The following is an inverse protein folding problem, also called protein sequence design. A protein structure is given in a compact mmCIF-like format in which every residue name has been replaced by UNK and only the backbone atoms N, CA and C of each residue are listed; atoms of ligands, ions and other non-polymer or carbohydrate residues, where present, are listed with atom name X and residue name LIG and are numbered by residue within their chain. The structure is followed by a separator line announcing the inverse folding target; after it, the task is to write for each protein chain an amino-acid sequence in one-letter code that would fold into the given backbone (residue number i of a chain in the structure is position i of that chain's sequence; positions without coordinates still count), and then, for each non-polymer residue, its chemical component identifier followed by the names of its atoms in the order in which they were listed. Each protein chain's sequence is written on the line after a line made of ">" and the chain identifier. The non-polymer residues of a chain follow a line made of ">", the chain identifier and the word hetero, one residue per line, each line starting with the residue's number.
data_IF_472701356557
#
_entry.id   IF_472701356557
#
_cell.length_a   1.000
_cell.length_b   1.000
_cell.length_c   1.000
_cell.angle_alpha   90.00
_cell.angle_beta   90.00
_cell.angle_gamma   90.00
#
_symmetry.space_group_name_H-M   'P 1'
#
loop_
_entity.id
_entity.type
_entity.pdbx_description
1 polymer ?
#
# COMPACT_ATOMS: atom_id res chain seq x y z
N UNK A 1 16.45 4.36 17.00
CA UNK A 1 16.73 3.84 15.78
C UNK A 1 16.66 4.70 14.44
N UNK A 2 17.21 4.16 13.32
CA UNK A 2 17.28 4.47 11.99
C UNK A 2 15.40 5.06 11.66
N UNK A 3 15.54 5.86 10.78
CA UNK A 3 14.37 6.33 10.50
C UNK A 3 13.70 5.63 9.64
N UNK A 4 12.15 5.30 9.76
CA UNK A 4 11.49 4.34 8.49
C UNK A 4 11.08 5.13 7.56
N UNK A 5 11.09 5.90 6.78
CA UNK A 5 10.61 7.02 6.10
C UNK A 5 12.00 6.51 4.58
N UNK A 6 11.23 6.88 3.36
CA UNK A 6 11.85 6.69 2.19
C UNK A 6 12.89 7.23 2.49
N UNK A 7 14.29 6.69 1.97
CA UNK A 7 15.56 6.81 1.78
C UNK A 7 16.13 7.24 0.55
N UNK A 8 15.43 7.01 -0.81
CA UNK A 8 15.62 7.81 -1.73
C UNK A 8 14.70 8.95 -2.09
N UNK A 9 14.40 10.14 -1.38
CA UNK A 9 13.03 10.93 -1.34
C UNK A 9 13.33 11.88 -2.24
N UNK A 10 14.95 12.02 -2.78
CA UNK A 10 15.42 13.23 -3.34
C UNK A 10 15.25 12.91 -4.90
N UNK A 11 15.38 11.29 -5.64
CA UNK A 11 15.15 10.69 -6.85
C UNK A 11 14.12 12.01 -7.53
N UNK A 12 14.78 11.75 -9.13
CA UNK A 12 13.95 12.38 -10.28
C UNK A 12 12.91 11.83 -10.52
N UNK A 13 12.35 10.57 -10.10
CA UNK A 13 11.13 9.90 -10.30
C UNK A 13 10.45 9.11 -9.64
N UNK A 14 9.42 9.11 -9.44
CA UNK A 14 8.78 8.10 -8.76
C UNK A 14 9.10 6.54 -8.19
N UNK A 15 9.26 6.15 -9.49
CA UNK A 15 10.23 4.65 -9.54
C UNK A 15 11.14 4.95 -8.86
N UNK A 16 12.35 5.85 -8.53
CA UNK A 16 13.71 6.07 -8.49
C UNK A 16 13.68 5.71 -6.62
N UNK A 17 12.39 6.76 -6.20
CA UNK A 17 11.86 7.18 -5.05
C UNK A 17 11.79 5.45 -4.69
N UNK A 18 11.31 4.49 -5.04
CA UNK A 18 10.44 3.52 -4.05
C UNK A 18 11.44 2.71 -3.60
N UNK A 19 11.39 2.31 -2.44
CA UNK A 19 12.21 1.06 -2.32
C UNK A 19 12.06 -0.02 -3.77
N UNK A 20 13.68 -0.58 -3.85
CA UNK A 20 13.80 -1.51 -5.34
C UNK A 20 13.26 -2.75 -5.25
N UNK A 21 12.86 -3.15 -4.34
CA UNK A 21 12.31 -4.63 -3.60
C UNK A 21 11.01 -4.72 -3.31
N UNK A 22 10.26 -3.02 -3.36
CA UNK A 22 8.89 -2.98 -3.11
C UNK A 22 7.87 -4.26 -3.90
N UNK A 23 7.69 -3.73 -5.32
CA UNK A 23 7.28 -4.56 -6.19
C UNK A 23 7.14 -6.06 -6.17
N UNK A 24 8.77 -6.43 -6.11
CA UNK A 24 8.93 -8.12 -6.35
C UNK A 24 8.36 -8.63 -4.35
N UNK A 25 8.26 -7.91 -3.81
CA UNK A 25 8.14 -8.32 -2.28
C UNK A 25 6.45 -8.42 -2.45
N UNK A 26 5.30 -7.71 -2.82
CA UNK A 26 3.91 -7.37 -3.05
C UNK A 26 3.62 -8.89 -3.95
N UNK A 27 4.56 -9.05 -4.91
CA UNK A 27 4.63 -10.14 -6.07
C UNK A 27 4.44 -11.54 -5.26
N UNK A 28 5.43 -11.60 -4.60
CA UNK A 28 5.93 -12.53 -3.53
C UNK A 28 4.36 -13.02 -2.59
N UNK A 29 4.41 -12.16 -1.97
CA UNK A 29 2.97 -11.87 -0.81
C UNK A 29 1.97 -12.70 -1.83
N UNK A 30 1.63 -12.44 -3.10
CA UNK A 30 0.44 -12.40 -3.45
C UNK A 30 0.64 -13.74 -4.27
N UNK A 31 1.95 -14.14 -5.02
CA UNK A 31 1.76 -15.99 -5.00
C UNK A 31 1.94 -16.35 -3.67
N UNK A 32 2.44 -16.60 -2.61
CA UNK A 32 2.49 -17.09 -1.41
C UNK A 32 0.87 -17.38 -1.16
N UNK A 33 -0.17 -16.20 -1.38
CA UNK A 33 -1.07 -16.21 -1.02
C UNK A 33 -2.24 -17.03 -1.89
N UNK A 34 -1.78 -16.87 -3.04
CA UNK A 34 -1.98 -18.45 -4.11
C UNK A 34 -1.68 -19.85 -3.71
N UNK A 35 -0.51 -20.01 -3.32
CA UNK A 35 0.01 -21.25 -3.19
C UNK A 35 -0.71 -21.51 -1.88
N UNK A 36 -1.08 -20.75 -0.95
CA UNK A 36 -1.57 -21.38 0.77
C UNK A 36 -3.02 -21.29 0.83
N UNK A 37 -3.93 -20.53 -0.41
CA UNK A 37 -5.17 -21.01 -0.55
C UNK A 37 -5.59 -19.98 0.31
N UNK A 38 -4.84 -18.57 0.55
CA UNK A 38 -5.60 -17.20 1.73
C UNK A 38 -5.67 -16.37 0.75
N UNK A 39 -6.59 -15.37 1.64
CA UNK A 39 -6.87 -14.18 0.94
C UNK A 39 -5.29 -13.24 0.76
N UNK A 40 -5.38 -12.74 -0.33
CA UNK A 40 -4.65 -11.01 -0.41
C UNK A 40 -5.39 -9.95 -0.87
N UNK A 41 -4.92 -8.80 0.04
CA UNK A 41 -5.70 -7.84 -0.42
C UNK A 41 -4.45 -6.90 -1.15
N UNK A 42 -4.27 -6.68 -1.97
CA UNK A 42 -3.25 -5.72 -2.51
C UNK A 42 -3.60 -3.89 -2.45
N UNK A 43 -2.88 -3.85 -0.74
CA UNK A 43 -3.25 -2.34 -0.50
C UNK A 43 -2.63 -1.28 -1.53
N UNK A 44 -1.66 -1.68 -2.02
CA UNK A 44 -0.96 -0.54 -3.30
C UNK A 44 -1.89 -0.79 -4.36
N UNK A 45 -2.61 -1.28 -4.95
CA UNK A 45 -3.78 -1.74 -5.70
C UNK A 45 -4.44 -0.52 -5.35
N UNK A 46 -5.24 -0.88 -4.39
CA UNK A 46 -6.02 0.26 -3.55
C UNK A 46 -5.89 1.85 -3.57
N UNK A 47 -5.45 1.93 -3.38
CA UNK A 47 -4.50 3.31 -2.99
C UNK A 47 -4.22 3.99 -4.93
N UNK A 48 -4.17 2.94 -5.31
CA UNK A 48 -3.72 3.54 -7.09
C UNK A 48 -3.10 3.21 -7.81
N UNK A 49 -2.18 2.26 -6.91
CA UNK A 49 -0.81 1.60 -7.82
C UNK A 49 0.52 1.95 -7.79
N UNK A 50 1.34 1.66 -8.67
CA UNK A 50 2.14 2.44 -8.56
C UNK A 50 2.61 3.71 -8.04
N UNK A 51 3.43 4.62 -7.47
CA UNK A 51 3.16 5.57 -6.76
C UNK A 51 2.17 6.46 -6.56
N UNK A 52 1.18 5.59 -5.66
CA UNK A 52 -0.11 6.03 -5.33
C UNK A 52 0.24 7.07 -4.13
N UNK A 53 1.33 6.35 -3.18
CA UNK A 53 1.89 7.17 -1.79
C UNK A 53 2.20 8.34 -1.98
N UNK A 54 2.42 8.66 -2.94
CA UNK A 54 2.75 10.40 -3.61
C UNK A 54 1.48 11.08 -3.64
N UNK A 55 0.35 10.43 -4.75
CA UNK A 55 -0.83 11.02 -4.87
C UNK A 55 -1.63 11.01 -3.15
N UNK A 56 -1.28 10.15 -2.24
CA UNK A 56 -2.03 10.17 -0.86
C UNK A 56 -1.27 11.35 -0.05
N UNK A 57 -0.28 11.47 -0.45
CA UNK A 57 0.34 12.41 0.42
C UNK A 57 -0.27 14.05 -0.02
N UNK A 58 -0.45 14.08 -1.00
CA UNK A 58 -0.70 15.64 -1.67
C UNK A 58 -2.29 15.14 -0.98
N UNK A 59 -2.98 14.49 -0.38
CA UNK A 59 -4.43 14.32 -0.39
C UNK A 59 -4.22 14.28 1.33
N UNK A 60 -3.05 14.49 1.56
CA UNK A 60 -3.20 14.09 3.41
C UNK A 60 -3.84 13.09 3.98
N UNK A 61 -3.51 12.00 3.20
CA UNK A 61 -3.70 10.59 3.68
C UNK A 61 -2.42 10.37 4.01
N UNK A 62 -1.67 10.29 3.51
CA UNK A 62 0.10 9.61 3.60
C UNK A 62 1.19 10.79 4.42
N UNK A 63 1.64 10.33 5.43
CA UNK A 63 3.24 11.51 6.22
C UNK A 63 3.82 11.49 5.28
N UNK A 64 4.45 12.73 5.54
CA UNK A 64 5.83 13.34 4.68
C UNK A 64 7.20 12.22 4.56
N UNK A 65 6.80 11.38 5.32
CA UNK A 65 8.24 10.00 5.11
C UNK A 65 7.96 8.95 4.20
N UNK A 66 6.56 9.16 3.27
CA UNK A 66 6.43 7.89 2.44
C UNK A 66 6.18 6.71 2.31
N UNK A 67 5.76 6.53 3.76
CA UNK A 67 5.73 5.24 4.13
C UNK A 67 4.47 5.50 4.86
N UNK A 68 4.19 5.89 5.77
CA UNK A 68 3.14 5.75 7.23
C UNK A 68 1.92 6.52 6.41
N UNK A 69 0.72 6.17 6.60
CA UNK A 69 -0.76 6.55 6.76
C UNK A 69 -0.81 7.74 7.21
N UNK A 70 -1.77 9.13 7.57
CA UNK A 70 -2.56 9.87 8.22
C UNK A 70 -3.41 9.03 8.99
N UNK A 71 -4.02 9.38 10.34
CA UNK A 71 -5.39 8.79 10.75
C UNK A 71 -6.37 8.21 9.41
N UNK A 72 -6.75 9.29 8.72
CA UNK A 72 -7.77 9.15 7.52
C UNK A 72 -7.09 8.09 6.47
N UNK A 73 -6.23 8.62 6.34
CA UNK A 73 -5.66 7.43 5.12
C UNK A 73 -5.96 6.09 5.91
N UNK A 74 -5.19 5.36 7.22
CA UNK A 74 -5.62 4.53 7.46
C UNK A 74 -6.88 3.97 7.49
N UNK A 75 -8.27 4.81 8.16
CA UNK A 75 -9.41 4.96 8.02
C UNK A 75 -9.88 4.21 6.83
N UNK A 76 -9.43 5.40 5.36
CA UNK A 76 -9.77 5.23 4.53
C UNK A 76 -9.54 3.41 3.85
N UNK A 77 -8.20 2.75 4.26
CA UNK A 77 -7.99 1.50 4.09
C UNK A 77 -8.51 0.63 4.53
N UNK A 78 -8.59 0.58 6.26
CA UNK A 78 -9.54 -0.13 7.07
C UNK A 78 -10.89 -0.19 6.61
N UNK A 79 -11.48 0.63 6.16
CA UNK A 79 -12.86 0.90 5.70
C UNK A 79 -13.64 0.13 4.42
N UNK A 80 -12.59 0.31 3.65
CA UNK A 80 -12.42 -0.64 2.27
C UNK A 80 -12.20 -1.87 2.51
N UNK A 81 -11.13 -2.22 2.99
CA UNK A 81 -10.86 -3.79 3.38
C UNK A 81 -12.10 -4.48 3.93
N UNK A 82 -12.71 -3.71 5.04
CA UNK A 82 -13.52 -4.45 5.36
C UNK A 82 -14.85 -4.38 4.46
N UNK A 83 -15.30 -3.70 3.85
CA UNK A 83 -16.20 -3.44 3.32
C UNK A 83 -16.56 -4.75 2.09
N UNK A 84 -15.29 -4.50 1.38
CA UNK A 84 -14.82 -5.23 0.15
C UNK A 84 -14.87 -7.22 1.44
N UNK A 85 -14.37 -7.27 1.89
CA UNK A 85 -14.05 -9.06 2.56
C UNK A 85 -15.69 -8.72 3.17
N UNK A 86 -16.54 -8.39 3.84
CA UNK A 86 -17.78 -8.03 3.89
C UNK A 86 -18.71 -8.74 2.88
N UNK A 87 -18.80 -7.92 1.07
CA UNK A 87 -19.35 -8.30 0.15
C UNK A 87 -19.13 -9.23 -0.08
N UNK A 88 -17.71 -10.24 0.00
CA UNK A 88 -16.87 -11.68 -0.43
C UNK A 88 -17.87 -12.18 -0.02
N UNK A 89 -17.88 -12.47 1.72
CA UNK A 89 -18.61 -13.18 2.87
C UNK A 89 -20.07 -12.99 2.14
N UNK A 90 -20.61 -12.36 2.23
CA UNK A 90 -22.09 -11.99 1.70
C UNK A 90 -22.63 -12.48 0.53
N UNK A 91 -22.01 -12.79 -0.45
CA UNK A 91 -21.74 -13.53 -2.05
C UNK A 91 -22.14 -14.82 -1.74
N UNK A 92 -21.74 -15.41 -0.85
CA UNK A 92 -21.30 -16.93 -0.62
C UNK A 92 -21.99 -18.04 -0.02
#
# INVERSE_FOLDING_TARGET
>A
GPSDSIKNKDASDCRSQQPQWLTDIIRIQKEVAQQERTLFWDWRDYMGGECSIKAWSIYDLARPDGVHLSREGYESSANTLYSQLSALINKS
#
